data_IF_294902778470
#
_entry.id   IF_294902778470
#
_cell.length_a   1.000
_cell.length_b   1.000
_cell.length_c   1.000
_cell.angle_alpha   90.00
_cell.angle_beta   90.00
_cell.angle_gamma   90.00
#
_symmetry.space_group_name_H-M   'P 1'
#
loop_
_entity.id
_entity.type
_entity.pdbx_description
1 polymer ?
#
# COMPACT_ATOMS: atom_id res chain seq x y z
N UNK A 1 -35.80 19.46 30.37
CA UNK A 1 -34.43 18.87 30.30
C UNK A 1 -34.22 17.93 28.95
N UNK A 2 -33.45 18.50 28.46
CA UNK A 2 -32.88 18.35 26.96
C UNK A 2 -31.37 17.67 27.94
N UNK A 3 -31.53 16.45 27.61
CA UNK A 3 -30.16 15.75 27.05
C UNK A 3 -29.98 15.65 25.75
N UNK A 4 -29.26 15.84 25.53
CA UNK A 4 -28.62 16.46 24.35
C UNK A 4 -27.71 15.39 24.36
N UNK A 5 -28.25 13.61 23.54
CA UNK A 5 -26.70 13.11 23.82
C UNK A 5 -25.69 13.65 22.84
N UNK A 6 -24.87 13.72 23.94
CA UNK A 6 -23.38 13.67 23.12
C UNK A 6 -22.94 12.33 22.58
N UNK A 7 -23.22 11.90 21.76
CA UNK A 7 -22.86 10.89 20.70
C UNK A 7 -21.50 11.09 21.06
N UNK A 8 -20.82 10.18 21.91
CA UNK A 8 -19.44 9.65 22.09
C UNK A 8 -18.81 9.38 20.83
N UNK A 9 -18.25 10.77 19.91
CA UNK A 9 -17.75 10.57 18.85
C UNK A 9 -16.23 9.45 18.78
N UNK A 10 -16.78 8.22 19.06
CA UNK A 10 -15.77 6.66 18.93
C UNK A 10 -14.72 7.17 17.80
N UNK A 11 -13.28 7.42 18.10
CA UNK A 11 -12.41 7.30 17.64
C UNK A 11 -12.60 6.08 16.60
N UNK A 12 -12.53 6.18 15.57
CA UNK A 12 -12.43 4.96 14.30
C UNK A 12 -11.22 5.64 13.61
N UNK A 13 -10.51 4.10 13.91
CA UNK A 13 -9.08 4.59 12.99
C UNK A 13 -9.28 4.37 11.78
N UNK A 14 -8.46 4.96 11.22
CA UNK A 14 -8.07 5.32 9.83
C UNK A 14 -6.87 4.49 9.64
N UNK A 15 -7.59 4.00 8.18
CA UNK A 15 -6.48 3.10 7.85
C UNK A 15 -6.54 3.55 5.85
N UNK A 16 -5.04 3.86 5.51
CA UNK A 16 -4.69 4.44 3.91
C UNK A 16 -3.93 3.44 3.40
N UNK A 17 -4.71 2.98 1.92
CA UNK A 17 -3.97 2.45 0.71
C UNK A 17 -3.26 2.73 -0.06
N UNK A 18 -2.18 2.99 -0.09
CA UNK A 18 -1.35 3.70 -0.91
C UNK A 18 -0.85 3.17 -2.13
N UNK A 19 -1.71 3.69 -3.82
CA UNK A 19 -1.61 3.08 -4.60
C UNK A 19 -2.38 1.50 -4.64
N UNK A 20 -3.77 2.18 -4.20
CA UNK A 20 -4.87 1.00 -4.11
C UNK A 20 -5.49 0.72 -5.56
N UNK A 21 -5.18 0.91 -6.28
CA UNK A 21 -5.62 0.42 -7.88
C UNK A 21 -7.18 0.36 -8.03
N UNK A 22 -7.44 -0.83 -8.18
CA UNK A 22 -8.93 -1.38 -8.65
C UNK A 22 -9.91 -1.79 -7.35
N UNK A 23 -8.91 -1.44 -6.24
CA UNK A 23 -9.28 -1.84 -5.02
C UNK A 23 -8.91 -2.94 -4.26
N UNK A 24 -8.62 -4.15 -4.69
CA UNK A 24 -8.63 -5.38 -4.23
C UNK A 24 -8.40 -5.26 -2.97
N UNK A 25 -7.25 -4.77 -2.28
CA UNK A 25 -7.04 -4.67 -0.89
C UNK A 25 -7.63 -3.66 0.01
N UNK A 26 -8.08 -2.83 -0.63
CA UNK A 26 -9.03 -1.95 -0.01
C UNK A 26 -10.72 -2.46 0.46
N UNK A 27 -10.83 -3.39 -0.70
CA UNK A 27 -12.14 -3.93 -0.43
C UNK A 27 -11.74 -4.73 0.71
N UNK A 28 -11.22 -5.31 0.73
CA UNK A 28 -10.93 -6.94 1.75
C UNK A 28 -10.56 -6.20 3.36
N UNK A 29 -9.73 -5.19 3.41
CA UNK A 29 -9.37 -3.99 4.41
C UNK A 29 -10.61 -3.47 5.06
N UNK A 30 -11.76 -3.32 3.91
CA UNK A 30 -13.09 -2.78 4.96
C UNK A 30 -14.24 -3.85 5.39
N UNK A 31 -14.14 -5.30 4.78
CA UNK A 31 -14.44 -6.14 5.34
C UNK A 31 -14.07 -6.64 6.72
N UNK A 32 -12.51 -6.72 6.59
CA UNK A 32 -11.54 -7.51 8.32
C UNK A 32 -12.16 -6.43 8.83
N UNK A 33 -11.89 -4.75 8.49
CA UNK A 33 -11.94 -3.89 9.90
C UNK A 33 -12.75 -2.66 9.71
N UNK A 34 -15.03 -3.50 9.75
CA UNK A 34 -15.73 -2.70 9.91
C UNK A 34 -15.92 -1.87 10.25
N UNK A 35 -15.19 -1.19 11.55
CA UNK A 35 -15.08 -0.34 12.14
C UNK A 35 -14.05 1.02 11.91
N UNK A 36 -13.66 0.78 10.44
CA UNK A 36 -12.13 2.00 10.79
C UNK A 36 -13.22 2.69 9.50
N UNK A 37 -12.22 3.70 9.19
CA UNK A 37 -12.42 4.95 8.32
C UNK A 37 -10.99 4.25 7.22
N UNK A 38 -12.03 3.63 5.90
CA UNK A 38 -10.66 3.49 5.15
C UNK A 38 -10.80 4.05 3.43
N UNK A 39 -9.10 5.02 3.35
CA UNK A 39 -9.45 5.66 1.98
C UNK A 39 -8.48 4.80 1.14
N UNK A 40 -8.66 4.68 -0.17
CA UNK A 40 -7.73 3.71 -0.85
C UNK A 40 -7.50 5.69 -1.94
N UNK A 41 -5.69 5.14 -1.88
CA UNK A 41 -5.37 6.35 -2.59
C UNK A 41 -5.09 5.68 -4.06
N UNK A 42 -5.13 6.11 -5.21
CA UNK A 42 -4.13 5.98 -6.60
C UNK A 42 -4.45 7.20 -7.63
N UNK A 43 -3.34 7.63 -8.37
CA UNK A 43 -2.92 8.49 -9.47
C UNK A 43 -3.94 8.00 -10.63
N UNK A 44 -4.43 6.88 -10.50
CA UNK A 44 -5.49 6.61 -11.87
C UNK A 44 -7.19 6.72 -11.78
N UNK A 45 -7.58 7.46 -12.01
CA UNK A 45 -8.82 7.75 -12.25
C UNK A 45 -9.69 6.65 -12.38
N UNK A 46 -8.78 5.65 -13.85
CA UNK A 46 -9.76 4.52 -14.37
C UNK A 46 -9.09 3.65 -13.47
N UNK A 47 -8.81 3.11 -12.69
CA UNK A 47 -8.70 2.70 -11.25
C UNK A 47 -9.28 2.61 -10.26
N UNK A 48 -9.32 3.69 -10.03
CA UNK A 48 -10.34 4.27 -8.87
C UNK A 48 -11.89 4.40 -9.21
N UNK A 49 -12.26 4.61 -10.68
CA UNK A 49 -13.69 4.37 -11.06
C UNK A 49 -14.22 2.43 -10.75
N UNK A 50 -13.31 2.03 -11.41
CA UNK A 50 -13.62 0.08 -11.01
C UNK A 50 -13.47 -0.14 -9.29
N UNK A 51 -12.62 0.92 -8.57
CA UNK A 51 -12.78 0.29 -7.14
C UNK A 51 -14.03 0.94 -6.61
N UNK A 52 -14.58 2.17 -6.79
CA UNK A 52 -16.01 2.78 -6.34
C UNK A 52 -16.75 2.12 -6.99
N UNK A 53 -16.92 1.35 -8.26
CA UNK A 53 -17.87 0.37 -8.65
C UNK A 53 -17.91 -1.02 -7.39
N UNK A 54 -16.80 -1.65 -7.57
CA UNK A 54 -16.84 -3.08 -6.59
C UNK A 54 -17.38 -2.61 -5.07
N UNK A 55 -16.88 -1.32 -4.88
CA UNK A 55 -17.21 -0.98 -3.19
C UNK A 55 -18.97 -0.87 -3.50
N UNK A 56 -19.45 0.11 -4.19
CA UNK A 56 -20.86 -0.03 -4.45
C UNK A 56 -21.76 -1.07 -4.59
N UNK A 57 -21.49 -2.33 -5.10
CA UNK A 57 -21.55 -3.33 -5.23
C UNK A 57 -21.86 -4.58 -3.96
N UNK A 58 -20.45 -4.13 -3.20
CA UNK A 58 -20.29 -4.77 -1.89
C UNK A 58 -21.00 -3.80 -0.43
N UNK A 59 -21.50 -2.75 -0.76
CA UNK A 59 -22.21 -1.77 0.53
C UNK A 59 -21.28 -1.58 1.50
N UNK A 60 -19.64 -0.95 0.92
CA UNK A 60 -18.62 -1.18 1.28
C UNK A 60 -18.83 0.46 1.46
N UNK A 61 -18.27 1.22 2.94
CA UNK A 61 -17.66 2.79 2.93
C UNK A 61 -16.87 2.70 2.96
N UNK A 62 -16.38 3.33 1.31
CA UNK A 62 -15.10 3.50 1.29
C UNK A 62 -14.61 4.79 0.59
N UNK A 63 -13.82 5.61 1.26
CA UNK A 63 -13.28 6.92 0.28
C UNK A 63 -12.21 6.99 -0.37
N UNK A 64 -12.56 6.93 -1.50
CA UNK A 64 -10.97 6.71 -3.00
C UNK A 64 -10.91 8.46 -3.20
N UNK A 65 -9.81 8.44 -3.16
CA UNK A 65 -8.73 9.66 -3.61
C UNK A 65 -8.25 9.63 -4.79
N UNK A 66 -8.25 10.38 -5.90
CA UNK A 66 -7.53 10.45 -7.07
C UNK A 66 -6.29 11.37 -7.15
N UNK A 67 -5.11 10.62 -6.67
CA UNK A 67 -4.24 11.57 -5.97
C UNK A 67 -2.60 10.84 -6.29
N UNK A 68 -1.98 11.40 -6.76
CA UNK A 68 -0.83 11.01 -6.60
C UNK A 68 0.20 11.28 -5.46
N UNK A 69 1.50 10.43 -4.88
CA UNK A 69 2.14 10.36 -3.68
C UNK A 69 2.61 12.15 -3.29
N UNK A 70 2.91 12.70 -4.39
CA UNK A 70 3.45 14.09 -4.02
C UNK A 70 2.00 14.99 -3.55
N UNK A 71 1.05 15.08 -4.30
CA UNK A 71 -0.36 15.79 -3.87
C UNK A 71 -0.68 14.81 -2.54
N UNK A 72 -0.69 14.05 -1.83
CA UNK A 72 -0.68 14.13 -0.81
C UNK A 72 -0.06 14.26 0.26
N UNK A 73 0.88 14.76 0.03
CA UNK A 73 1.85 15.57 1.16
C UNK A 73 1.44 17.02 1.17
N UNK A 74 0.29 17.36 0.55
CA UNK A 74 -0.02 18.61 0.43
C UNK A 74 -1.98 18.46 1.26
N UNK A 75 -2.25 17.18 1.33
CA UNK A 75 -3.67 16.83 1.29
C UNK A 75 -4.11 16.97 3.11
N UNK A 76 -5.30 16.64 3.50
CA UNK A 76 -5.73 16.98 4.49
C UNK A 76 -5.28 15.53 5.21
N UNK A 77 -5.16 14.71 4.75
CA UNK A 77 -4.89 13.28 6.06
C UNK A 77 -3.44 13.16 6.70
N UNK A 78 -2.89 14.29 6.33
CA UNK A 78 -1.39 14.36 7.51
C UNK A 78 -1.14 14.20 8.62
N UNK A 79 -0.24 13.19 9.28
CA UNK A 79 -0.98 12.81 10.82
C UNK A 79 -2.41 12.12 11.11
N UNK A 80 -3.00 11.69 10.33
CA UNK A 80 -4.34 10.91 10.74
C UNK A 80 -4.16 9.03 10.33
N UNK A 81 -3.47 8.98 9.74
CA UNK A 81 -3.45 7.47 10.01
C UNK A 81 -3.05 6.60 10.63
N UNK A 82 -3.83 5.32 11.19
CA UNK A 82 -3.70 4.75 12.17
C UNK A 82 -2.39 3.57 11.73
N UNK A 83 -3.04 2.95 10.69
CA UNK A 83 -2.34 2.09 9.34
C UNK A 83 -2.05 2.27 8.15
N UNK A 84 -1.42 2.13 7.64
CA UNK A 84 -0.88 2.80 6.12
C UNK A 84 -0.30 1.51 5.31
N UNK A 85 -0.93 0.93 4.69
CA UNK A 85 -0.40 0.17 3.74
C UNK A 85 -0.46 0.07 2.01
N UNK A 86 0.24 -0.60 1.57
CA UNK A 86 0.15 -0.80 -0.18
C UNK A 86 0.31 -2.14 -0.37
N UNK A 87 0.54 -2.61 -1.46
CA UNK A 87 0.25 -3.80 -2.39
C UNK A 87 1.22 -3.25 -4.07
N UNK A 88 2.27 -3.95 -4.00
CA UNK A 88 2.77 -3.67 -5.17
C UNK A 88 3.05 -2.36 -5.72
N UNK A 89 3.10 -1.54 -5.05
CA UNK A 89 3.53 0.15 -5.72
C UNK A 89 4.89 0.35 -5.68
N UNK A 90 5.88 0.03 -5.14
CA UNK A 90 7.06 0.20 -4.75
C UNK A 90 7.77 0.31 -6.29
N UNK A 91 7.93 -0.99 -6.69
CA UNK A 91 8.50 -1.47 -7.86
C UNK A 91 7.98 -0.20 -8.91
N UNK A 92 7.11 0.01 -8.85
CA UNK A 92 6.99 1.50 -10.29
C UNK A 92 7.23 2.81 -9.50
N UNK A 93 8.04 2.86 -8.53
CA UNK A 93 8.41 3.98 -7.91
C UNK A 93 9.71 4.25 -8.35
N UNK A 94 9.72 5.62 -9.37
CA UNK A 94 10.95 6.35 -9.56
C UNK A 94 12.07 6.48 -8.87
N UNK A 95 11.32 7.33 -7.85
CA UNK A 95 12.05 7.19 -6.25
C UNK A 95 11.08 7.43 -5.41
N UNK A 96 12.00 5.61 -4.72
CA UNK A 96 11.44 4.74 -3.52
C UNK A 96 10.95 5.24 -1.99
N UNK A 97 11.90 6.06 -2.16
CA UNK A 97 12.12 7.49 -0.90
C UNK A 97 10.53 8.45 -0.77
N UNK A 98 9.96 8.12 -1.89
CA UNK A 98 8.90 8.84 -1.68
C UNK A 98 7.52 8.37 -0.88
N UNK A 99 7.18 7.01 -0.83
CA UNK A 99 6.17 6.06 0.14
C UNK A 99 6.54 6.35 1.06
N UNK A 100 8.61 6.24 1.64
CA UNK A 100 8.77 6.37 2.67
C UNK A 100 8.33 7.60 3.52
N UNK A 101 8.65 8.64 2.97
CA UNK A 101 8.43 10.02 3.30
C UNK A 101 6.55 10.07 3.28
N UNK A 102 5.78 9.98 2.54
CA UNK A 102 4.71 9.64 2.42
C UNK A 102 3.89 9.03 3.59
N UNK A 103 4.74 7.45 4.26
CA UNK A 103 4.02 6.74 5.07
C UNK A 103 4.44 7.99 6.51
N UNK A 104 5.31 8.69 6.73
CA UNK A 104 5.78 8.51 7.56
C UNK A 104 4.89 10.40 8.06
N UNK A 105 4.99 11.09 6.78
CA UNK A 105 3.87 12.40 6.89
C UNK A 105 2.25 11.67 6.91
N UNK A 106 1.78 10.83 6.57
CA UNK A 106 0.73 10.53 7.27
C UNK A 106 0.20 9.84 8.50
N UNK A 107 1.39 9.60 8.92
CA UNK A 107 1.50 8.69 10.40
C UNK A 107 1.00 9.60 11.34
N UNK A 108 -0.26 8.90 12.21
CA UNK A 108 -0.41 9.22 13.61
C UNK A 108 0.44 8.90 14.49
N UNK A 109 0.67 9.21 15.95
CA UNK A 109 0.96 8.48 17.02
C UNK A 109 0.65 7.26 16.69
N UNK A 110 1.70 6.54 17.17
CA UNK A 110 1.50 5.34 16.84
C UNK A 110 1.49 4.17 15.97
N UNK A 111 0.95 4.37 15.17
CA UNK A 111 1.25 4.46 13.23
C UNK A 111 1.54 2.96 12.93
N UNK A 112 1.14 2.38 12.43
CA UNK A 112 1.91 1.20 11.94
C UNK A 112 1.81 1.24 10.37
N UNK A 113 2.97 0.67 9.59
CA UNK A 113 2.91 -0.04 8.11
C UNK A 113 2.49 -1.35 7.95
N UNK A 114 2.34 -1.58 6.65
CA UNK A 114 2.45 -2.84 6.06
C UNK A 114 2.34 -2.80 4.35
N UNK A 115 3.79 -2.70 4.04
CA UNK A 115 4.35 -2.09 2.23
C UNK A 115 4.48 -3.56 1.96
N UNK A 116 3.35 -4.72 1.03
CA UNK A 116 4.04 -5.84 0.57
C UNK A 116 4.47 -5.23 -0.91
N UNK A 117 5.31 -5.93 -1.51
CA UNK A 117 5.45 -5.56 -2.96
C UNK A 117 6.95 -6.86 -2.81
N UNK A 118 7.06 -6.63 -4.72
CA UNK A 118 7.70 -7.45 -5.51
C UNK A 118 9.27 -7.21 -5.03
N UNK A 119 9.86 -8.54 -4.91
CA UNK A 119 11.36 -8.55 -4.36
C UNK A 119 12.03 -9.02 -5.90
N UNK A 120 13.46 -8.46 -6.05
CA UNK A 120 14.02 -8.60 -7.57
C UNK A 120 14.76 -10.08 -7.23
N UNK A 121 14.68 -10.83 -7.98
CA UNK A 121 14.88 -12.15 -8.08
C UNK A 121 17.01 -11.87 -7.94
N UNK A 122 18.10 -12.87 -8.11
CA UNK A 122 19.36 -12.88 -7.74
C UNK A 122 19.72 -13.24 -9.16
N UNK A 123 19.15 -13.47 -10.27
CA UNK A 123 19.41 -13.37 -11.99
C UNK A 123 17.97 -13.51 -12.95
N UNK A 124 18.16 -13.25 -14.43
CA UNK A 124 16.93 -13.29 -14.96
C UNK A 124 16.65 -14.64 -14.80
N UNK A 125 17.50 -15.90 -15.12
CA UNK A 125 17.34 -17.28 -15.00
C UNK A 125 16.26 -17.44 -14.09
N UNK A 126 16.24 -16.70 -12.28
CA UNK A 126 15.07 -17.27 -11.43
C UNK A 126 14.14 -16.42 -11.81
N UNK A 127 14.37 -14.63 -12.32
CA UNK A 127 13.02 -14.17 -13.42
C UNK A 127 12.28 -15.19 -14.22
N UNK A 128 12.83 -16.00 -15.09
CA UNK A 128 12.18 -16.68 -15.73
C UNK A 128 11.65 -18.08 -15.03
N UNK A 129 12.08 -18.76 -13.91
CA UNK A 129 11.80 -19.22 -13.43
C UNK A 129 10.29 -19.18 -13.06
N UNK A 130 10.21 -17.77 -12.15
CA UNK A 130 9.29 -17.62 -10.96
C UNK A 130 8.05 -17.36 -12.43
N UNK A 131 7.93 -16.39 -13.55
CA UNK A 131 7.17 -16.43 -14.94
C UNK A 131 6.54 -17.58 -15.25
N UNK A 132 7.51 -18.85 -15.39
CA UNK A 132 7.09 -20.23 -15.65
C UNK A 132 6.15 -20.78 -14.98
N UNK A 133 6.80 -20.59 -13.02
CA UNK A 133 5.79 -21.17 -11.89
C UNK A 133 4.39 -20.30 -11.89
N UNK A 134 4.70 -19.27 -11.51
CA UNK A 134 3.13 -18.33 -11.40
C UNK A 134 2.05 -17.49 -12.86
N UNK A 135 2.62 -18.11 -13.92
CA UNK A 135 2.11 -17.10 -15.21
C UNK A 135 2.17 -18.17 -16.25
N UNK A 136 2.22 -19.28 -15.52
CA UNK A 136 2.74 -20.64 -17.17
C UNK A 136 1.53 -20.32 -18.77
N UNK A 137 0.14 -20.43 -18.22
CA UNK A 137 -0.73 -19.94 -19.16
C UNK A 137 -0.98 -18.78 -19.88
N UNK A 138 -0.38 -17.00 -18.69
CA UNK A 138 -1.40 -16.01 -18.89
C UNK A 138 -1.08 -16.04 -20.34
N UNK A 139 -1.28 -14.64 -20.88
CA UNK A 139 -1.08 -14.09 -22.12
C UNK A 139 0.17 -13.41 -21.92
N UNK A 140 0.98 -13.24 -23.68
CA UNK A 140 2.37 -12.80 -23.13
C UNK A 140 2.48 -12.03 -22.70
N UNK A 141 1.65 -10.71 -22.79
CA UNK A 141 1.53 -9.06 -22.40
C UNK A 141 1.91 -9.53 -20.61
N UNK A 142 0.85 -10.01 -20.34
CA UNK A 142 1.09 -10.24 -18.82
C UNK A 142 2.38 -10.83 -18.44
N UNK A 143 2.86 -12.53 -18.98
CA UNK A 143 4.14 -12.66 -18.77
C UNK A 143 5.13 -11.66 -18.98
N UNK A 144 5.32 -10.76 -19.83
CA UNK A 144 6.33 -9.93 -20.09
C UNK A 144 6.14 -8.63 -18.96
N UNK A 145 5.17 -8.65 -18.50
CA UNK A 145 4.56 -7.57 -17.36
C UNK A 145 5.60 -7.22 -16.29
N UNK A 146 5.31 -9.10 -16.12
CA UNK A 146 5.54 -9.42 -15.05
C UNK A 146 6.73 -9.83 -14.32
N UNK A 147 7.63 -10.42 -15.77
CA UNK A 147 9.28 -10.10 -15.41
C UNK A 147 9.58 -8.91 -15.34
N UNK A 148 9.13 -8.15 -16.35
CA UNK A 148 10.06 -6.59 -16.12
C UNK A 148 9.47 -6.03 -14.44
N UNK A 149 8.57 -6.19 -14.01
CA UNK A 149 8.06 -6.03 -12.24
C UNK A 149 9.20 -6.42 -11.77
N UNK A 150 9.28 -7.74 -11.61
CA UNK A 150 10.01 -8.81 -10.62
C UNK A 150 11.84 -7.88 -11.44
N UNK A 151 11.86 -7.58 -12.52
CA UNK A 151 13.41 -6.96 -12.92
C UNK A 151 13.52 -5.72 -12.34
N UNK A 152 12.48 -4.53 -12.02
CA UNK A 152 12.21 -3.49 -11.39
C UNK A 152 12.31 -3.50 -10.44
N UNK A 153 11.85 -4.56 -9.13
CA UNK A 153 11.68 -4.33 -7.90
C UNK A 153 12.93 -4.48 -7.64
N UNK A 154 13.03 -3.99 -5.70
CA UNK A 154 14.03 -4.11 -5.19
C UNK A 154 14.14 -5.23 -4.18
N UNK A 155 15.47 -5.27 -4.04
CA UNK A 155 15.99 -6.42 -2.93
C UNK A 155 16.01 -5.90 -1.65
N UNK A 156 15.77 -6.68 -0.55
CA UNK A 156 15.30 -6.44 0.58
C UNK A 156 16.38 -5.41 1.91
N UNK A 157 17.74 -5.80 1.35
CA UNK A 157 18.96 -5.09 1.57
C UNK A 157 19.03 -3.56 0.88
N UNK A 158 18.57 -3.23 0.36
CA UNK A 158 18.26 -1.87 -0.45
C UNK A 158 17.61 -1.11 -0.09
N UNK A 159 15.56 -1.63 0.13
CA UNK A 159 14.96 -0.97 0.89
C UNK A 159 15.63 -0.86 2.22
N UNK A 160 15.84 -1.81 2.71
CA UNK A 160 16.72 -2.09 4.65
C UNK A 160 17.65 -0.63 4.59
N UNK A 161 18.73 -0.59 3.62
CA UNK A 161 19.27 0.66 3.61
C UNK A 161 19.13 2.17 3.34
N UNK A 162 17.79 1.73 2.49
CA UNK A 162 16.94 3.53 2.22
C UNK A 162 16.08 3.92 3.36
N UNK A 163 15.50 2.95 4.79
CA UNK A 163 15.10 3.18 5.66
C UNK A 163 15.96 3.82 6.41
N UNK A 164 16.81 3.16 6.77
CA UNK A 164 18.15 3.62 7.56
C UNK A 164 18.16 5.00 7.03
N UNK A 165 18.66 5.28 5.42
CA UNK A 165 19.21 6.77 5.19
C UNK A 165 18.01 7.63 5.69
N UNK A 166 16.65 7.17 5.43
CA UNK A 166 16.14 8.21 6.00
C UNK A 166 15.26 8.14 7.75
N UNK A 167 16.10 7.52 8.25
CA UNK A 167 15.94 7.73 9.71
C UNK A 167 14.78 6.57 10.28
N UNK A 168 14.27 5.79 9.60
CA UNK A 168 13.01 4.95 9.98
C UNK A 168 13.61 3.42 10.27
N UNK A 169 14.35 3.32 11.19
CA UNK A 169 15.02 2.23 11.58
C UNK A 169 14.53 1.01 12.49
N UNK A 170 12.90 1.53 12.93
CA UNK A 170 11.64 0.93 13.37
C UNK A 170 11.28 -0.28 12.46
N UNK A 171 11.22 0.36 11.28
CA UNK A 171 10.85 -1.01 10.19
C UNK A 171 11.73 -1.49 9.68
N UNK A 172 10.67 -2.91 9.52
CA UNK A 172 11.74 -3.98 9.14
C UNK A 172 11.40 -4.53 7.88
N UNK A 173 12.07 -5.07 7.08
CA UNK A 173 12.29 -5.63 5.90
C UNK A 173 12.28 -6.99 5.74
N UNK A 174 11.50 -7.83 5.49
CA UNK A 174 11.24 -9.62 5.03
C UNK A 174 11.22 -10.03 4.23
N UNK A 175 12.05 -10.82 3.21
CA UNK A 175 11.59 -11.94 2.26
C UNK A 175 10.45 -12.29 2.55
N UNK A 176 9.54 -12.55 2.03
CA UNK A 176 7.87 -13.24 1.90
C UNK A 176 7.95 -14.06 0.98
N UNK A 177 7.85 -15.30 0.76
CA UNK A 177 7.68 -16.23 -0.31
C UNK A 177 8.94 -16.19 -1.69
N UNK A 178 8.46 -16.49 -2.63
CA UNK A 178 9.44 -16.80 -3.40
C UNK A 178 10.00 -15.13 -4.30
N UNK A 179 8.67 -14.22 -4.16
CA UNK A 179 8.67 -12.87 -4.99
C UNK A 179 8.54 -11.96 -4.32
N UNK A 180 7.95 -12.10 -2.98
CA UNK A 180 8.03 -10.65 -2.19
C UNK A 180 8.94 -10.14 -1.12
N UNK A 181 8.71 -9.26 -0.68
CA UNK A 181 9.82 -8.48 0.27
C UNK A 181 8.04 -7.85 0.69
N UNK A 182 8.03 -7.65 2.56
CA UNK A 182 7.36 -6.97 3.40
C UNK A 182 8.05 -6.04 4.27
N UNK A 183 7.68 -4.76 4.19
CA UNK A 183 7.75 -3.77 5.50
C UNK A 183 6.94 -3.44 5.94
N UNK A 184 7.63 -3.62 7.58
CA UNK A 184 6.36 -3.41 8.77
C UNK A 184 6.96 -2.94 9.83
N UNK A 185 6.08 -2.39 10.65
CA UNK A 185 6.83 -1.78 11.91
C UNK A 185 6.00 -0.21 12.35
N UNK A 186 6.19 0.10 13.13
CA UNK A 186 5.55 1.55 14.00
C UNK A 186 6.38 2.37 12.94
N UNK A 187 5.57 3.34 12.47
CA UNK A 187 6.01 4.73 11.60
C UNK A 187 6.60 5.65 12.72
N UNK A 188 5.86 6.09 14.17
CA UNK A 188 5.78 6.59 15.32
C UNK A 188 5.23 6.16 16.36
N UNK A 189 6.32 6.89 16.77
CA UNK A 189 5.66 6.56 18.64
C UNK A 189 5.38 7.23 19.26
#
# INVERSE_FOLDING_TARGET
HDQSSAASDVYKRQVVDLGCGPGNITLRLAELLPNARIVGIDGAESMLALARERAQQQQLEISFLCQTLQEVLQGPLLGQADLIVSNSLLHHLHQPDLLWTVSRALAAPGCRVLHRDLRRPASDAEIEQLRLKHLPSAPEVLQHDFAASLAAAFEPHEVTAELHRLGLNQLTVSAEDDRYLVVSGLVKS
#
